data_IF_988154022515
#
_entry.id   IF_988154022515
#
_cell.length_a   1.000
_cell.length_b   1.000
_cell.length_c   1.000
_cell.angle_alpha   90.00
_cell.angle_beta   90.00
_cell.angle_gamma   90.00
#
_symmetry.space_group_name_H-M   'P 1'
#
loop_
_entity.id
_entity.type
_entity.pdbx_description
1 polymer ?
#
# COMPACT_ATOMS: atom_id res chain seq x y z
N UNK A 1 4.95 7.67 -13.00
CA UNK A 1 4.61 8.41 -13.75
C UNK A 1 2.75 8.62 -13.49
N UNK A 2 2.38 9.47 -12.70
CA UNK A 2 0.78 9.05 -12.32
C UNK A 2 -0.12 8.28 -13.61
N UNK A 3 0.38 8.70 -14.99
CA UNK A 3 -0.76 8.23 -16.12
C UNK A 3 -0.30 6.48 -15.86
N UNK A 4 0.98 5.87 -15.77
CA UNK A 4 1.13 4.62 -16.09
C UNK A 4 0.95 3.61 -15.08
N UNK A 5 1.26 4.85 -13.60
CA UNK A 5 1.17 4.15 -12.42
C UNK A 5 0.15 3.59 -11.51
N UNK A 6 -0.89 4.42 -12.22
CA UNK A 6 -2.42 4.06 -11.21
C UNK A 6 -3.61 3.40 -12.37
N UNK A 7 -4.09 2.33 -11.63
CA UNK A 7 -4.74 1.85 -12.96
C UNK A 7 -6.08 1.58 -12.02
N UNK A 8 -7.08 2.27 -12.62
CA UNK A 8 -9.09 2.32 -12.11
C UNK A 8 -9.34 1.16 -12.51
N UNK A 9 -10.16 0.35 -11.62
CA UNK A 9 -10.68 -0.99 -11.94
C UNK A 9 -12.03 -0.44 -11.49
N UNK A 10 -12.89 0.01 -12.31
CA UNK A 10 -14.53 0.15 -12.12
C UNK A 10 -14.94 -1.05 -11.80
N UNK A 11 -16.43 -1.04 -10.91
CA UNK A 11 -17.58 -2.49 -11.32
C UNK A 11 -16.57 -3.59 -10.29
N UNK A 12 -15.73 -3.54 -9.40
CA UNK A 12 -15.69 -4.75 -8.50
C UNK A 12 -16.08 -5.08 -8.00
N UNK A 13 -16.29 -6.58 -7.35
CA UNK A 13 -16.95 -6.56 -6.03
C UNK A 13 -16.46 -5.88 -4.61
N UNK A 14 -18.00 -5.15 -4.14
CA UNK A 14 -17.78 -4.90 -2.79
C UNK A 14 -18.24 -5.45 -1.87
N UNK A 15 -17.94 -5.30 -0.34
CA UNK A 15 -18.67 -5.78 0.55
C UNK A 15 -19.40 -5.02 1.62
N UNK A 16 -20.61 -5.55 2.36
CA UNK A 16 -21.05 -4.83 2.80
C UNK A 16 -20.56 -4.01 4.25
N UNK A 17 -19.43 -4.56 4.48
CA UNK A 17 -18.77 -3.11 5.62
C UNK A 17 -17.74 -2.10 4.84
N UNK A 18 -17.87 -1.85 3.66
CA UNK A 18 -17.13 -1.16 2.60
C UNK A 18 -17.94 0.21 2.96
N UNK A 19 -16.91 1.27 3.53
CA UNK A 19 -17.76 2.91 3.91
C UNK A 19 -18.25 3.35 2.62
N UNK A 20 -17.47 3.18 1.55
CA UNK A 20 -17.77 3.94 0.30
C UNK A 20 -19.13 3.62 0.19
N UNK A 21 -19.43 2.15 0.09
CA UNK A 21 -20.73 2.16 -0.30
C UNK A 21 -21.72 2.25 0.44
N UNK A 22 -22.84 3.30 0.13
CA UNK A 22 -23.89 3.95 0.86
C UNK A 22 -25.14 2.85 1.91
N UNK A 23 -25.04 3.23 2.96
CA UNK A 23 -26.55 2.42 3.36
C UNK A 23 -27.81 2.29 2.95
N UNK A 24 -27.90 3.11 1.81
CA UNK A 24 -28.76 3.05 0.91
C UNK A 24 -28.66 2.07 0.17
N UNK A 25 -27.74 1.91 -0.63
CA UNK A 25 -27.07 0.85 -1.45
C UNK A 25 -27.06 -0.55 -0.76
N UNK A 26 -26.98 -0.65 0.79
CA UNK A 26 -27.04 -1.77 1.02
C UNK A 26 -27.96 -1.95 1.13
N UNK A 27 -29.19 -1.73 1.63
CA UNK A 27 -30.88 -1.95 2.07
C UNK A 27 -31.32 -1.83 1.12
N UNK A 28 -31.38 -1.39 -0.48
CA UNK A 28 -31.80 -1.65 -1.37
C UNK A 28 -32.50 -3.29 -1.87
N UNK A 29 -31.62 -4.35 -1.42
CA UNK A 29 -32.09 -5.61 -1.55
C UNK A 29 -33.33 -5.88 -0.38
N UNK A 30 -34.16 -6.46 -0.64
CA UNK A 30 -35.16 -6.95 0.40
C UNK A 30 -35.47 -8.10 0.92
N UNK A 31 -34.44 -9.16 -0.05
CA UNK A 31 -35.40 -10.26 0.50
C UNK A 31 -33.61 -11.22 -0.27
N UNK A 32 -32.94 -10.38 -1.00
CA UNK A 32 -31.86 -11.32 -1.36
C UNK A 32 -30.24 -10.31 -1.55
N UNK A 33 -28.92 -11.09 -1.36
CA UNK A 33 -28.31 -9.81 -0.96
C UNK A 33 -27.73 -9.94 -2.92
N UNK A 34 -27.70 -8.37 -3.00
CA UNK A 34 -27.39 -8.21 -4.19
C UNK A 34 -25.81 -7.94 -4.37
N UNK A 35 -25.07 -7.98 -5.55
CA UNK A 35 -24.14 -7.66 -5.57
C UNK A 35 -24.04 -6.20 -5.54
N UNK A 36 -23.22 -6.01 -4.07
CA UNK A 36 -22.33 -4.29 -4.45
C UNK A 36 -20.97 -4.26 -5.35
N UNK A 37 -21.24 -3.10 -5.39
CA UNK A 37 -19.89 -2.65 -6.02
C UNK A 37 -19.01 -1.53 -5.86
N UNK A 38 -17.79 -1.59 -5.76
CA UNK A 38 -16.64 -0.32 -5.69
C UNK A 38 -16.12 -0.58 -6.69
N UNK A 39 -15.33 0.78 -7.01
CA UNK A 39 -13.65 0.96 -7.78
C UNK A 39 -12.77 1.13 -6.67
N UNK A 40 -12.13 0.06 -7.57
CA UNK A 40 -10.70 -0.32 -7.13
C UNK A 40 -9.47 0.58 -7.48
N UNK A 41 -8.86 0.61 -7.07
CA UNK A 41 -7.39 1.31 -7.70
C UNK A 41 -6.20 0.64 -7.11
N UNK A 42 -5.59 0.35 -8.21
CA UNK A 42 -4.09 -0.46 -8.13
C UNK A 42 -2.99 1.28 -8.35
N UNK A 43 -2.02 1.01 -7.35
CA UNK A 43 -0.74 1.92 -7.82
C UNK A 43 0.35 1.37 -7.55
N UNK A 44 0.72 1.15 -8.95
CA UNK A 44 2.52 1.01 -9.10
C UNK A 44 3.24 1.75 -8.53
N UNK A 45 3.73 1.56 -7.01
CA UNK A 45 4.87 2.37 -6.20
C UNK A 45 6.00 1.85 -6.42
N UNK A 46 6.06 0.39 -6.98
CA UNK A 46 7.61 0.29 -7.14
C UNK A 46 8.14 1.05 -8.30
N UNK A 47 9.90 0.71 -8.40
CA UNK A 47 10.37 0.72 -8.82
C UNK A 47 10.90 0.11 -9.79
N UNK A 48 11.32 -0.24 -11.35
CA UNK A 48 10.97 -1.21 -11.98
C UNK A 48 12.47 -2.22 -11.64
N UNK A 49 12.46 -3.85 -11.23
CA UNK A 49 13.19 -4.54 -10.83
C UNK A 49 14.72 -4.73 -11.60
N UNK A 50 14.37 -4.74 -12.43
CA UNK A 50 15.36 -4.81 -13.90
C UNK A 50 16.66 -4.31 -14.17
N UNK A 51 16.53 -2.87 -13.39
CA UNK A 51 17.69 -2.33 -13.31
C UNK A 51 17.86 -1.59 -11.48
N UNK A 52 17.48 -2.56 -10.92
CA UNK A 52 17.70 -2.55 -9.46
C UNK A 52 19.22 -1.97 -9.22
N UNK A 53 20.44 -2.48 -9.89
CA UNK A 53 21.43 -2.01 -9.48
C UNK A 53 21.98 -0.54 -10.33
N UNK A 54 21.32 0.09 -11.34
CA UNK A 54 21.87 1.61 -11.16
C UNK A 54 20.58 2.37 -10.67
N UNK A 55 19.59 1.30 -9.98
CA UNK A 55 18.82 2.41 -9.14
C UNK A 55 19.79 3.70 -8.40
N UNK A 56 19.57 5.27 -8.39
CA UNK A 56 20.15 6.38 -7.90
C UNK A 56 20.45 5.73 -6.46
N UNK A 57 21.09 5.95 -5.69
CA UNK A 57 21.19 6.08 -3.87
C UNK A 57 20.23 6.67 -3.30
N UNK A 58 19.11 6.32 -3.13
CA UNK A 58 17.57 7.20 -2.34
C UNK A 58 17.86 7.10 -0.95
N UNK A 59 18.02 8.41 0.03
CA UNK A 59 18.03 8.34 1.56
C UNK A 59 18.59 7.13 1.98
N UNK A 60 20.55 6.87 1.94
CA UNK A 60 21.26 6.75 2.23
C UNK A 60 21.62 7.54 3.62
N UNK A 61 22.54 6.94 4.83
CA UNK A 61 22.73 7.34 5.24
C UNK A 61 24.34 7.38 5.21
N UNK A 62 25.14 7.99 5.83
CA UNK A 62 26.46 7.96 5.00
C UNK A 62 27.12 6.38 6.45
N UNK A 63 28.14 6.31 5.47
CA UNK A 63 28.31 4.88 6.93
C UNK A 63 28.88 5.36 8.06
N UNK A 64 29.49 6.79 8.50
CA UNK A 64 29.77 6.71 9.93
C UNK A 64 28.52 7.02 10.23
N UNK A 65 27.37 7.76 9.76
CA UNK A 65 25.87 8.09 10.82
C UNK A 65 25.45 6.80 10.92
N UNK A 66 25.16 5.63 10.27
CA UNK A 66 24.77 4.51 10.40
C UNK A 66 26.02 3.72 11.19
N UNK A 67 27.24 3.83 11.57
CA UNK A 67 27.50 3.04 12.63
C UNK A 67 26.85 4.09 13.59
N UNK A 68 27.05 5.29 13.91
CA UNK A 68 26.34 5.97 15.02
C UNK A 68 25.73 6.02 15.44
N UNK A 69 24.46 5.94 15.06
CA UNK A 69 23.12 4.96 14.79
C UNK A 69 22.79 3.20 15.41
N UNK A 70 23.50 2.68 15.39
CA UNK A 70 23.90 1.58 15.56
C UNK A 70 24.19 1.11 16.59
N UNK A 71 25.06 2.26 16.86
CA UNK A 71 25.82 2.33 18.30
C UNK A 71 24.53 2.80 19.67
N UNK A 72 24.46 3.51 19.25
CA UNK A 72 23.18 4.55 19.94
C UNK A 72 22.39 3.60 20.46
N UNK A 73 21.32 2.85 19.85
CA UNK A 73 20.56 2.02 19.84
C UNK A 73 20.56 -0.06 19.69
N UNK A 74 22.40 -0.25 20.35
CA UNK A 74 22.68 -1.16 20.74
C UNK A 74 21.88 -1.99 21.24
N UNK A 75 21.78 -1.25 22.36
CA UNK A 75 20.59 -1.74 23.69
C UNK A 75 19.32 -2.41 23.24
N UNK A 76 18.96 -1.72 22.66
CA UNK A 76 17.18 -2.11 22.04
C UNK A 76 17.18 -3.53 21.36
N UNK A 77 18.72 -3.37 20.48
CA UNK A 77 18.53 -5.00 19.38
C UNK A 77 18.95 -5.72 20.97
N UNK A 78 19.57 -6.03 21.87
CA UNK A 78 19.82 -7.06 22.50
C UNK A 78 18.52 -7.66 22.85
N UNK A 79 17.67 -7.45 22.93
CA UNK A 79 16.03 -7.61 23.97
C UNK A 79 15.34 -8.86 22.43
N UNK A 80 15.96 -8.81 20.98
CA UNK A 80 15.10 -9.64 20.00
C UNK A 80 16.09 -10.51 19.55
N UNK A 81 17.24 -10.71 20.37
CA UNK A 81 18.16 -12.29 19.96
C UNK A 81 17.96 -13.31 21.42
#
# INVERSE_FOLDING_TARGET
DPQRSIQILPYCAGASCDPIITEEEKRKAKTAPKPLFASRVLIDACRPFEHKAEWYPVARASPELAGRLRKKWESLFKELC
#
